data_IF_098014134918
#
_entry.id   IF_098014134918
#
_cell.length_a   1.000
_cell.length_b   1.000
_cell.length_c   1.000
_cell.angle_alpha   90.00
_cell.angle_beta   90.00
_cell.angle_gamma   90.00
#
_symmetry.space_group_name_H-M   'P 1'
#
loop_
_entity.id
_entity.type
_entity.pdbx_description
1 polymer ?
#
# COMPACT_ATOMS: atom_id res chain seq x y z
N UNK A 1 -54.93 -46.26 -27.36
CA UNK A 1 -55.00 -45.16 -26.00
C UNK A 1 -54.32 -45.42 -25.45
N UNK A 2 -53.09 -44.58 -25.03
CA UNK A 2 -51.92 -44.47 -24.45
C UNK A 2 -51.80 -42.78 -24.23
N UNK A 3 -51.80 -42.61 -22.82
CA UNK A 3 -52.21 -40.83 -22.42
C UNK A 3 -50.38 -40.91 -22.06
N UNK A 4 -50.07 -39.54 -22.84
CA UNK A 4 -48.41 -38.88 -22.79
C UNK A 4 -48.88 -38.09 -21.72
N UNK A 5 -48.05 -38.30 -20.55
CA UNK A 5 -47.73 -37.76 -19.14
C UNK A 5 -46.46 -36.86 -19.40
N UNK A 6 -46.68 -35.43 -19.59
CA UNK A 6 -45.87 -34.14 -20.01
C UNK A 6 -45.18 -33.94 -18.35
N UNK A 7 -43.86 -34.24 -18.26
CA UNK A 7 -43.35 -33.61 -17.14
C UNK A 7 -42.56 -32.45 -17.14
N UNK A 8 -43.20 -31.46 -16.77
CA UNK A 8 -42.94 -29.99 -16.52
C UNK A 8 -41.95 -29.98 -15.07
N UNK A 9 -40.69 -30.04 -15.48
CA UNK A 9 -39.45 -29.95 -14.46
C UNK A 9 -38.85 -28.22 -14.89
N UNK A 10 -39.76 -27.95 -13.68
CA UNK A 10 -39.85 -26.59 -12.96
C UNK A 10 -38.30 -26.63 -12.29
N UNK A 11 -37.50 -25.73 -13.32
CA UNK A 11 -36.53 -25.05 -12.79
C UNK A 11 -36.19 -24.04 -11.56
N UNK A 12 -36.50 -24.51 -10.72
CA UNK A 12 -35.79 -24.04 -9.50
C UNK A 12 -34.71 -22.88 -9.36
N UNK A 13 -35.03 -21.86 -9.89
CA UNK A 13 -33.55 -20.95 -9.80
C UNK A 13 -33.00 -20.86 -8.66
N UNK A 14 -32.24 -21.49 -7.96
CA UNK A 14 -31.35 -20.83 -6.40
C UNK A 14 -31.16 -19.75 -7.21
N UNK A 15 -31.46 -18.61 -6.50
CA UNK A 15 -31.34 -17.26 -5.86
C UNK A 15 -30.18 -17.69 -4.73
N UNK A 16 -28.64 -17.47 -5.04
CA UNK A 16 -28.03 -17.64 -4.26
C UNK A 16 -28.50 -16.03 -2.78
N UNK A 17 -28.17 -16.17 -2.20
CA UNK A 17 -28.88 -15.31 -0.78
C UNK A 17 -27.88 -13.92 -1.45
N UNK A 18 -27.87 -12.79 -1.66
CA UNK A 18 -27.03 -11.92 -1.78
C UNK A 18 -26.52 -11.79 -0.62
N UNK A 19 -25.11 -11.82 -0.53
CA UNK A 19 -24.09 -11.52 0.80
C UNK A 19 -24.19 -10.70 1.26
N UNK A 20 -24.66 -10.18 2.29
CA UNK A 20 -24.92 -8.64 3.06
C UNK A 20 -23.45 -8.15 2.45
N UNK A 21 -23.20 -7.00 2.39
CA UNK A 21 -22.37 -6.25 1.99
C UNK A 21 -21.03 -6.51 3.70
N UNK A 22 -19.77 -6.51 3.12
CA UNK A 22 -18.95 -6.99 4.87
C UNK A 22 -18.72 -5.42 4.92
N UNK A 23 -18.65 -5.03 6.66
CA UNK A 23 -17.55 -3.79 6.64
C UNK A 23 -16.52 -3.68 6.60
N UNK A 24 -15.66 -3.21 5.90
CA UNK A 24 -14.26 -3.27 5.55
C UNK A 24 -13.91 -2.17 6.53
N UNK A 25 -12.60 -2.60 7.23
CA UNK A 25 -12.13 -1.85 8.12
C UNK A 25 -10.49 -1.69 7.45
N UNK A 26 -10.72 0.12 7.52
CA UNK A 26 -9.15 0.53 7.20
C UNK A 26 -8.39 1.32 8.46
N UNK A 27 -7.25 0.44 8.93
CA UNK A 27 -6.44 1.17 9.29
C UNK A 27 -5.64 1.95 8.55
N UNK A 28 -5.18 3.17 9.37
CA UNK A 28 -4.58 4.23 9.08
C UNK A 28 -5.22 4.98 7.92
N UNK A 29 -6.37 5.03 7.79
CA UNK A 29 -7.20 5.70 7.14
C UNK A 29 -6.61 7.19 6.91
N UNK A 30 -6.23 8.20 7.58
CA UNK A 30 -5.67 9.71 7.24
C UNK A 30 -4.42 9.53 6.51
N UNK A 31 -3.84 8.14 6.62
CA UNK A 31 -2.49 7.89 5.66
C UNK A 31 -2.78 8.27 4.27
N UNK A 32 -1.07 8.40 3.76
CA UNK A 32 -1.13 8.25 2.15
C UNK A 32 -1.69 7.54 1.38
N UNK A 33 -2.02 5.87 1.34
CA UNK A 33 -2.29 5.21 1.01
C UNK A 33 -3.93 4.47 1.32
N UNK A 34 -3.75 4.39 3.34
CA UNK A 34 -5.33 4.58 3.69
C UNK A 34 -6.86 5.31 3.41
N UNK A 35 -6.04 6.57 2.61
CA UNK A 35 -7.20 7.29 1.95
C UNK A 35 -7.41 7.13 0.51
N UNK A 36 -6.41 6.66 0.25
CA UNK A 36 -6.98 5.87 -1.13
C UNK A 36 -7.52 5.05 -1.30
N UNK A 37 -7.16 3.89 -0.16
CA UNK A 37 -7.78 2.82 -0.03
C UNK A 37 -9.50 2.91 0.06
N UNK A 38 -9.57 3.81 1.20
CA UNK A 38 -11.56 4.12 1.67
C UNK A 38 -11.98 5.20 -0.09
N UNK A 39 -11.26 5.77 -0.33
CA UNK A 39 -11.64 6.61 -1.99
C UNK A 39 -12.10 5.14 -2.68
N UNK A 40 -11.10 4.45 -2.58
CA UNK A 40 -11.41 3.14 -4.13
C UNK A 40 -12.98 1.98 -3.36
N UNK A 41 -12.88 2.04 -1.66
CA UNK A 41 -14.04 0.97 -1.53
C UNK A 41 -15.12 1.56 -1.70
N UNK A 42 -15.15 3.13 -1.42
CA UNK A 42 -16.42 4.09 -1.58
C UNK A 42 -16.68 3.57 -3.33
N UNK A 43 -15.73 4.10 -3.99
CA UNK A 43 -15.85 4.10 -5.13
C UNK A 43 -16.70 2.70 -5.69
N UNK A 44 -16.69 1.78 -5.01
CA UNK A 44 -17.06 0.58 -4.95
C UNK A 44 -18.59 0.69 -4.37
N UNK A 45 -18.85 1.25 -3.59
CA UNK A 45 -20.05 1.24 -2.61
C UNK A 45 -20.04 0.32 -1.93
N UNK A 46 -18.93 0.30 -1.05
CA UNK A 46 -18.65 -0.97 -0.02
C UNK A 46 -18.82 0.18 0.94
N UNK A 47 -19.24 -0.64 2.28
CA UNK A 47 -19.50 -0.30 3.20
C UNK A 47 -17.73 0.29 4.08
N UNK A 48 -17.61 1.68 5.42
CA UNK A 48 -16.05 1.60 5.40
C UNK A 48 -16.34 1.93 6.66
N UNK A 49 -15.69 1.23 7.69
CA UNK A 49 -15.12 1.83 8.81
C UNK A 49 -13.61 2.66 8.98
N UNK A 50 -13.32 3.78 8.81
CA UNK A 50 -11.98 4.18 9.11
C UNK A 50 -11.51 3.96 10.62
N UNK A 51 -10.16 3.23 10.89
CA UNK A 51 -9.68 3.61 12.52
C UNK A 51 -8.56 4.25 12.15
N UNK A 52 -8.89 5.18 13.29
CA UNK A 52 -8.00 6.21 13.47
C UNK A 52 -7.66 6.95 14.97
N UNK A 53 -6.36 7.08 15.28
CA UNK A 53 -6.36 7.67 16.75
C UNK A 53 -6.96 8.84 17.56
N UNK A 54 -7.31 9.86 16.27
CA UNK A 54 -8.33 11.07 16.64
C UNK A 54 -9.91 11.33 15.97
N UNK A 55 -10.62 10.80 15.97
CA UNK A 55 -12.00 10.63 15.53
C UNK A 55 -12.33 11.91 15.05
N UNK A 56 -12.36 12.66 16.09
CA UNK A 56 -12.78 14.32 15.77
C UNK A 56 -11.69 14.96 14.78
N UNK A 57 -10.47 14.94 14.42
CA UNK A 57 -9.76 15.76 13.80
C UNK A 57 -9.01 14.61 12.22
N UNK A 58 -10.14 13.60 12.25
CA UNK A 58 -10.21 12.80 10.88
C UNK A 58 -11.27 12.67 10.00
N UNK A 59 -12.67 13.25 10.37
CA UNK A 59 -13.74 13.52 9.49
C UNK A 59 -13.09 14.31 8.85
N UNK A 60 -12.95 15.71 8.39
CA UNK A 60 -12.79 16.12 7.37
C UNK A 60 -11.78 15.20 6.02
N UNK A 61 -10.54 14.49 6.95
CA UNK A 61 -9.83 13.45 6.67
C UNK A 61 -10.39 12.53 5.22
N UNK A 62 -11.22 11.73 5.96
CA UNK A 62 -11.95 10.15 5.68
C UNK A 62 -12.51 10.79 4.33
N UNK A 63 -13.32 12.00 5.20
CA UNK A 63 -14.77 12.18 3.94
C UNK A 63 -16.12 11.72 4.42
N UNK A 64 -17.35 12.16 4.00
CA UNK A 64 -18.62 11.94 4.52
C UNK A 64 -19.34 10.54 3.97
N UNK A 65 -20.29 10.46 5.30
CA UNK A 65 -20.58 8.55 5.28
C UNK A 65 -19.81 7.60 5.42
N UNK A 66 -18.82 7.86 6.22
CA UNK A 66 -17.91 6.84 6.17
C UNK A 66 -18.14 6.73 8.04
N UNK A 67 -18.09 5.46 8.47
CA UNK A 67 -17.97 5.02 9.98
C UNK A 67 -16.53 5.36 10.43
N UNK A 68 -16.57 6.78 11.44
CA UNK A 68 -14.71 6.69 11.81
C UNK A 68 -15.13 6.45 13.58
N UNK A 69 -13.81 5.34 13.96
CA UNK A 69 -13.93 4.99 15.17
C UNK A 69 -12.91 5.22 15.51
N UNK A 70 -12.64 5.60 16.95
CA UNK A 70 -10.90 4.89 17.76
C UNK A 70 -10.42 3.72 17.65
N UNK A 71 -8.67 3.87 17.60
CA UNK A 71 -8.29 2.95 17.80
C UNK A 71 -6.61 3.08 17.47
N UNK A 72 -6.08 2.98 18.67
CA UNK A 72 -4.52 3.03 18.59
C UNK A 72 -3.54 2.07 18.07
N UNK A 73 -2.54 1.59 17.61
CA UNK A 73 -1.79 0.83 17.30
C UNK A 73 -0.82 0.19 18.82
N UNK A 74 -0.37 1.78 19.15
CA UNK A 74 -0.03 1.31 20.66
C UNK A 74 -0.54 1.25 21.58
N UNK A 75 -2.44 1.37 21.40
CA UNK A 75 -3.00 0.63 22.57
C UNK A 75 -4.03 -0.64 21.93
N UNK A 76 -3.30 -1.49 21.97
CA UNK A 76 -3.98 -2.97 21.29
C UNK A 76 -5.34 -3.01 21.77
N UNK A 77 -5.69 -2.73 23.02
CA UNK A 77 -7.03 -3.20 23.19
C UNK A 77 -7.99 -2.61 22.81
N UNK A 78 -7.81 -1.28 22.28
CA UNK A 78 -8.76 -0.23 21.51
C UNK A 78 -9.13 -0.87 20.09
N UNK A 79 -8.22 -1.67 19.48
CA UNK A 79 -7.77 -2.07 18.12
C UNK A 79 -9.06 -2.96 17.99
N UNK A 80 -9.10 -3.77 19.76
CA UNK A 80 -10.69 -4.82 19.45
C UNK A 80 -11.41 -4.29 19.21
N UNK A 81 -12.05 -2.97 19.93
CA UNK A 81 -13.81 -2.68 19.80
C UNK A 81 -13.53 -2.46 18.56
N UNK A 82 -12.81 -1.46 17.51
CA UNK A 82 -12.62 -0.89 16.99
C UNK A 82 -12.87 -1.89 15.36
N UNK A 83 -12.42 -2.98 15.66
CA UNK A 83 -12.50 -3.80 14.64
C UNK A 83 -13.48 -4.70 14.84
N UNK A 84 -14.37 -5.02 16.12
CA UNK A 84 -15.67 -5.93 16.44
C UNK A 84 -16.60 -5.29 15.05
N UNK A 85 -17.27 -6.57 14.58
CA UNK A 85 -18.41 -6.50 13.57
C UNK A 85 -17.86 -6.45 12.30
N UNK A 86 -16.36 -6.02 12.27
CA UNK A 86 -15.92 -5.54 10.49
C UNK A 86 -15.74 -7.33 9.73
N UNK A 87 -15.83 -7.11 8.61
CA UNK A 87 -15.46 -8.59 8.38
C UNK A 87 -14.19 -8.66 7.36
N UNK A 88 -13.49 -7.90 6.55
CA UNK A 88 -12.21 -7.39 6.47
C UNK A 88 -11.50 -6.10 6.63
N UNK A 89 -10.35 -6.55 7.32
CA UNK A 89 -9.04 -5.15 7.71
C UNK A 89 -8.40 -4.79 6.77
N UNK A 90 -8.30 -3.87 6.23
CA UNK A 90 -6.93 -3.98 5.73
C UNK A 90 -5.55 -3.07 6.84
N UNK A 91 -4.58 -3.75 6.36
CA UNK A 91 -3.40 -3.61 7.40
C UNK A 91 -2.32 -2.80 6.96
N UNK A 92 -1.91 -2.02 7.76
CA UNK A 92 -0.61 -0.72 6.94
C UNK A 92 -0.14 0.09 9.13
N UNK A 93 0.80 -0.51 8.99
CA UNK A 93 1.31 0.15 9.94
C UNK A 93 2.13 1.80 9.78
N UNK A 94 2.30 3.17 10.31
CA UNK A 94 3.02 3.94 10.12
C UNK A 94 4.69 2.77 9.86
N UNK A 95 5.67 3.75 8.81
CA UNK A 95 6.98 2.96 9.04
C UNK A 95 8.00 3.54 10.52
N UNK A 96 8.13 2.67 11.33
CA UNK A 96 8.87 2.89 12.56
C UNK A 96 9.66 1.93 13.07
N UNK A 97 10.77 1.81 13.83
CA UNK A 97 11.21 0.69 14.37
C UNK A 97 10.45 -0.18 15.30
N UNK A 98 9.01 -0.20 15.95
CA UNK A 98 7.87 -1.13 15.99
C UNK A 98 7.20 -1.31 14.97
N UNK A 99 7.58 -1.09 14.02
CA UNK A 99 6.28 -0.97 12.59
C UNK A 99 5.27 -3.11 12.81
N UNK A 100 6.69 -3.59 13.06
CA UNK A 100 6.19 -5.06 13.29
C UNK A 100 5.30 -5.44 14.31
N UNK A 101 6.17 -5.03 15.46
CA UNK A 101 5.41 -5.03 16.99
C UNK A 101 3.58 -4.44 16.58
N UNK A 102 3.60 -3.53 16.06
CA UNK A 102 1.99 -2.83 16.02
C UNK A 102 1.10 -3.67 15.05
N UNK A 103 1.90 -4.13 13.74
CA UNK A 103 1.23 -5.02 12.84
C UNK A 103 0.67 -6.25 13.56
N UNK A 104 1.83 -6.81 14.42
CA UNK A 104 1.24 -8.25 15.05
C UNK A 104 0.27 -7.70 16.25
N UNK A 105 0.26 -6.85 16.73
CA UNK A 105 -0.66 -6.46 18.18
C UNK A 105 -1.90 -6.02 17.41
N UNK A 106 -2.45 -5.56 16.09
CA UNK A 106 -2.98 -5.74 15.26
C UNK A 106 -3.91 -6.77 14.86
N UNK A 107 -3.19 -7.83 14.67
CA UNK A 107 -3.23 -9.30 13.63
C UNK A 107 -4.25 -9.75 15.29
N UNK A 108 -3.34 -9.58 16.34
CA UNK A 108 -3.73 -10.16 17.49
C UNK A 108 -5.81 -9.89 17.10
N UNK A 109 -5.81 -8.35 17.81
CA UNK A 109 -6.73 -8.14 18.06
C UNK A 109 -7.92 -8.01 17.06
N UNK A 110 -7.46 -8.59 15.69
CA UNK A 110 -8.57 -8.78 14.54
C UNK A 110 -8.88 -10.31 14.90
N UNK A 111 -8.11 -11.34 14.93
CA UNK A 111 -9.10 -12.75 15.53
C UNK A 111 -9.61 -12.27 16.78
N UNK A 112 -9.59 -11.53 17.69
CA UNK A 112 -10.26 -11.59 19.45
C UNK A 112 -11.63 -10.61 18.82
N UNK A 113 -11.86 -9.94 17.68
CA UNK A 113 -12.52 -9.21 16.94
C UNK A 113 -13.32 -10.23 16.26
N UNK A 114 -12.83 -11.11 15.61
CA UNK A 114 -13.92 -11.94 14.64
C UNK A 114 -13.62 -11.44 13.23
N UNK A 115 -12.54 -10.80 12.99
CA UNK A 115 -12.36 -10.33 11.41
C UNK A 115 -11.87 -11.70 11.24
N UNK A 116 -12.64 -11.62 9.68
CA UNK A 116 -12.37 -12.91 8.85
C UNK A 116 -11.32 -13.39 8.00
N UNK A 117 -10.57 -11.40 7.61
CA UNK A 117 -9.76 -12.25 6.36
C UNK A 117 -9.09 -11.08 6.89
N UNK A 118 -7.84 -10.87 6.41
CA UNK A 118 -6.77 -9.63 6.16
C UNK A 118 -5.92 -9.61 5.10
N UNK A 119 -6.28 -8.28 4.58
CA UNK A 119 -5.37 -7.64 2.95
C UNK A 119 -4.28 -6.74 3.95
N UNK A 120 -3.27 -7.19 3.56
CA UNK A 120 -1.95 -6.85 4.21
C UNK A 120 -1.11 -5.76 2.90
N UNK A 121 -1.00 -4.52 2.99
CA UNK A 121 -0.14 -4.24 2.45
C UNK A 121 1.21 -4.36 3.07
N UNK A 122 1.98 -5.00 2.54
CA UNK A 122 3.76 -4.96 2.47
C UNK A 122 4.42 -4.59 1.52
N UNK A 123 5.76 -4.86 1.13
CA UNK A 123 6.40 -4.32 0.38
C UNK A 123 7.42 -5.34 -0.56
N UNK A 124 7.33 -5.03 -2.04
CA UNK A 124 8.72 -6.20 -2.49
C UNK A 124 10.10 -5.96 -1.43
N UNK A 125 10.87 -7.05 -1.69
CA UNK A 125 11.49 -7.74 -1.19
C UNK A 125 11.45 -8.37 0.63
N UNK A 126 9.86 -8.09 0.59
CA UNK A 126 9.07 -8.50 2.18
C UNK A 126 10.08 -9.69 2.44
N UNK A 127 11.08 -10.27 3.49
CA UNK A 127 11.90 -11.28 4.13
C UNK A 127 11.67 -11.09 5.47
N UNK A 128 11.73 -12.01 6.44
CA UNK A 128 11.50 -12.06 7.90
C UNK A 128 13.28 -12.19 7.93
N UNK A 129 13.85 -12.67 7.52
CA UNK A 129 15.50 -12.68 7.53
C UNK A 129 16.16 -11.64 6.73
N UNK A 130 15.52 -10.31 6.21
CA UNK A 130 16.45 -9.52 5.57
C UNK A 130 17.06 -8.73 6.41
N UNK A 131 18.41 -8.33 6.04
CA UNK A 131 19.14 -6.79 6.79
C UNK A 131 18.41 -5.35 7.01
N UNK A 132 17.21 -5.50 6.07
CA UNK A 132 17.17 -4.33 5.80
C UNK A 132 15.38 -4.20 6.48
N UNK A 133 15.50 -2.66 7.42
CA UNK A 133 14.25 -2.65 8.57
C UNK A 133 12.67 -3.00 7.73
N UNK A 134 13.02 -2.13 6.92
CA UNK A 134 11.68 -2.31 6.26
C UNK A 134 11.05 -3.63 5.50
N UNK A 135 12.20 -4.28 4.97
CA UNK A 135 11.70 -5.51 4.22
C UNK A 135 11.91 -6.78 5.45
N UNK A 136 12.81 -6.67 6.07
CA UNK A 136 12.34 -7.02 7.72
C UNK A 136 10.79 -7.26 8.21
N UNK A 137 10.44 -6.07 8.66
CA UNK A 137 9.46 -5.56 8.86
C UNK A 137 7.98 -6.28 8.83
N UNK A 138 7.81 -6.07 6.96
CA UNK A 138 7.08 -7.00 6.64
C UNK A 138 7.09 -7.96 6.67
N UNK A 139 8.55 -8.26 6.19
CA UNK A 139 8.43 -10.54 6.12
C UNK A 139 7.99 -10.98 7.27
N UNK A 140 8.12 -10.43 8.61
CA UNK A 140 7.72 -10.87 9.77
C UNK A 140 6.79 -10.57 9.62
N UNK A 141 5.88 -9.90 9.79
CA UNK A 141 4.33 -9.49 9.77
C UNK A 141 3.94 -10.87 8.86
N UNK A 142 4.33 -10.88 7.46
CA UNK A 142 3.93 -12.00 5.99
C UNK A 142 3.72 -13.40 6.60
N UNK A 143 4.95 -13.64 7.71
CA UNK A 143 4.97 -14.89 8.39
C UNK A 143 4.23 -15.30 9.37
N UNK A 144 3.46 -13.99 10.22
CA UNK A 144 2.80 -14.48 11.28
C UNK A 144 0.95 -14.12 10.84
N UNK A 145 1.07 -13.59 9.65
CA UNK A 145 -0.27 -13.55 9.10
C UNK A 145 -0.61 -15.00 8.26
N UNK A 146 0.52 -15.82 7.56
CA UNK A 146 0.11 -17.00 7.00
C UNK A 146 -0.18 -18.30 7.71
N UNK A 147 0.12 -17.89 8.94
CA UNK A 147 0.08 -18.81 10.20
C UNK A 147 -1.06 -18.63 11.70
N UNK A 148 -1.52 -17.50 11.18
CA UNK A 148 -2.69 -16.52 11.94
C UNK A 148 -3.95 -17.37 12.27
N UNK A 149 -4.49 -18.23 11.63
CA UNK A 149 -5.93 -18.46 11.02
C UNK A 149 -7.17 -17.63 10.71
N UNK A 150 -6.67 -16.60 10.46
CA UNK A 150 -7.41 -15.51 9.33
C UNK A 150 -6.91 -15.92 8.26
N UNK A 151 -8.11 -15.31 7.28
CA UNK A 151 -8.04 -15.83 5.79
C UNK A 151 -7.18 -14.43 5.68
N UNK A 152 -6.51 -14.77 3.97
CA UNK A 152 -5.13 -13.74 4.07
C UNK A 152 -5.14 -13.12 2.23
N UNK A 153 -4.56 -11.86 1.92
CA UNK A 153 -4.39 -11.53 0.98
C UNK A 153 -3.12 -10.85 0.88
N UNK A 154 -2.08 -10.80 0.79
CA UNK A 154 -0.58 -9.90 0.65
C UNK A 154 -0.84 -9.14 -0.36
N UNK A 155 -0.39 -7.51 -0.34
CA UNK A 155 -0.26 -7.04 -1.62
C UNK A 155 1.21 -6.46 -1.02
N UNK A 156 2.04 -6.63 -1.96
CA UNK A 156 3.63 -6.24 -2.36
C UNK A 156 3.36 -4.53 -3.01
N UNK A 157 3.73 -3.77 -2.10
CA UNK A 157 3.72 -2.09 -3.18
C UNK A 157 5.22 -2.80 -3.60
N UNK A 158 5.63 -1.64 -4.71
CA UNK A 158 6.23 -1.20 -5.77
C UNK A 158 7.35 -0.05 -4.61
N UNK A 159 8.37 0.78 -5.09
CA UNK A 159 8.00 2.15 -4.61
C UNK A 159 7.04 3.13 -4.87
N UNK A 160 6.80 4.15 -4.09
CA UNK A 160 5.83 4.66 -4.20
C UNK A 160 5.89 5.76 -4.87
N UNK A 161 5.49 6.20 -6.16
CA UNK A 161 5.45 7.43 -6.71
C UNK A 161 5.74 8.96 -5.60
N UNK A 162 5.08 8.70 -4.75
CA UNK A 162 4.78 9.85 -3.61
C UNK A 162 5.86 9.95 -2.88
N UNK A 163 7.20 8.79 -2.67
CA UNK A 163 8.35 8.92 -2.49
C UNK A 163 8.99 10.33 -2.86
N UNK A 164 8.78 10.35 -4.30
CA UNK A 164 9.32 11.93 -5.14
C UNK A 164 9.18 13.11 -4.03
N UNK A 165 8.20 13.00 -3.43
CA UNK A 165 7.46 14.44 -3.20
C UNK A 165 8.68 14.83 -1.74
N UNK A 166 9.85 14.01 -1.11
CA UNK A 166 10.85 14.29 -0.04
C UNK A 166 11.87 14.78 -1.02
N UNK A 167 12.12 14.52 -2.38
CA UNK A 167 13.33 15.10 -3.38
C UNK A 167 13.01 16.77 -3.53
N UNK A 168 11.42 17.12 -3.40
CA UNK A 168 10.98 18.35 -3.72
C UNK A 168 11.59 19.72 -3.61
N UNK A 169 12.44 19.85 -2.11
CA UNK A 169 13.30 21.32 -1.81
C UNK A 169 14.82 20.92 -2.74
N UNK A 170 15.06 19.59 -3.16
CA UNK A 170 16.46 19.66 -3.32
C UNK A 170 16.61 19.99 -5.08
N UNK A 171 15.14 19.51 -5.27
CA UNK A 171 14.73 19.99 -6.80
C UNK A 171 14.49 21.18 -6.99
N UNK A 172 13.94 21.75 -5.85
CA UNK A 172 13.06 23.36 -6.42
C UNK A 172 14.61 23.91 -6.37
N UNK A 173 15.47 23.95 -5.24
CA UNK A 173 16.17 25.00 -4.78
C UNK A 173 17.44 24.15 -5.73
N UNK A 174 17.86 23.63 -6.17
CA UNK A 174 19.30 23.09 -6.59
C UNK A 174 18.78 22.15 -8.00
N UNK A 175 18.16 21.95 -8.95
CA UNK A 175 17.55 21.36 -9.66
C UNK A 175 18.11 20.06 -9.65
N UNK A 176 18.34 19.28 -8.41
CA UNK A 176 19.05 17.89 -8.18
C UNK A 176 17.99 16.96 -7.52
N UNK A 177 17.94 15.48 -7.68
CA UNK A 177 18.01 14.45 -7.31
C UNK A 177 18.44 13.78 -6.92
N UNK A 178 18.67 13.42 -5.10
CA UNK A 178 19.74 12.74 -4.50
C UNK A 178 19.21 11.61 -4.65
N UNK A 179 19.83 10.33 -4.85
CA UNK A 179 20.27 8.92 -4.83
C UNK A 179 21.44 8.24 -4.29
N UNK A 180 21.31 7.06 -4.10
CA UNK A 180 22.17 6.09 -3.56
C UNK A 180 22.31 4.47 -4.55
N UNK A 181 21.89 4.55 -5.22
CA UNK A 181 20.84 3.11 -6.17
C UNK A 181 21.80 2.77 -7.27
N UNK A 182 22.70 4.15 -8.03
CA UNK A 182 23.98 4.07 -9.22
C UNK A 182 22.62 3.93 -10.24
N UNK A 183 22.75 2.90 -10.84
CA UNK A 183 22.19 2.85 -12.08
C UNK A 183 21.27 1.69 -12.03
N UNK A 184 20.49 1.24 -10.63
CA UNK A 184 20.04 0.02 -11.01
C UNK A 184 18.07 0.78 -10.71
N UNK A 185 18.04 -0.65 -12.09
CA UNK A 185 16.25 -0.11 -11.58
C UNK A 185 15.40 -0.56 -10.64
N UNK A 186 14.28 0.22 -10.36
CA UNK A 186 13.51 -0.07 -9.49
C UNK A 186 12.35 -0.38 -10.10
N UNK A 187 10.99 -1.00 -9.98
CA UNK A 187 9.57 -0.37 -10.07
C UNK A 187 8.93 0.70 -9.04
N UNK A 188 8.43 1.17 -9.79
CA UNK A 188 7.61 1.98 -9.08
C UNK A 188 5.86 2.16 -9.24
N UNK A 189 5.26 2.40 -8.49
CA UNK A 189 3.77 2.47 -8.42
C UNK A 189 2.99 3.79 -7.96
N UNK A 190 1.79 3.98 -8.63
CA UNK A 190 0.57 5.06 -8.18
C UNK A 190 0.06 4.20 -6.65
N UNK A 191 0.33 5.47 -5.52
CA UNK A 191 -0.28 5.15 -4.74
C UNK A 191 -1.93 4.61 -4.79
N UNK A 192 -2.45 5.64 -5.33
CA UNK A 192 -3.93 5.42 -5.93
C UNK A 192 -4.38 3.98 -6.91
N UNK A 193 -2.95 3.64 -7.55
CA UNK A 193 -3.18 2.07 -8.22
C UNK A 193 -3.07 1.16 -6.76
N UNK A 194 -1.87 1.47 -6.49
CA UNK A 194 -1.70 0.52 -5.20
C UNK A 194 -2.97 -0.01 -4.42
N UNK A 195 -3.64 1.39 -4.13
CA UNK A 195 -4.74 1.48 -3.41
C UNK A 195 -5.94 0.85 -3.78
N UNK A 196 -5.97 0.55 -4.85
CA UNK A 196 -7.37 0.58 -5.91
C UNK A 196 -7.03 -1.07 -6.01
N UNK A 197 -5.85 -1.85 -6.17
CA UNK A 197 -5.54 -3.08 -5.94
C UNK A 197 -6.05 -3.66 -4.64
N UNK A 198 -5.40 -2.95 -3.15
CA UNK A 198 -5.74 -3.53 -2.31
C UNK A 198 -7.21 -3.75 -1.69
N UNK A 199 -7.86 -2.55 -1.98
CA UNK A 199 -9.70 -2.53 -2.24
C UNK A 199 -10.16 -3.43 -3.03
N UNK A 200 -9.51 -3.58 -4.11
CA UNK A 200 -10.14 -4.91 -4.43
C UNK A 200 -9.93 -6.47 -4.07
N UNK A 201 -8.74 -6.28 -3.59
CA UNK A 201 -8.64 -7.59 -2.32
C UNK A 201 -9.51 -7.37 -1.55
N UNK A 202 -9.75 -6.56 -0.53
CA UNK A 202 -10.83 -6.59 0.20
C UNK A 202 -12.43 -6.85 -0.28
N UNK A 203 -12.89 -6.93 -1.25
CA UNK A 203 -13.99 -6.81 -1.78
C UNK A 203 -14.10 -7.96 -2.38
N UNK A 204 -13.13 -8.86 -3.11
CA UNK A 204 -13.17 -9.84 -3.93
C UNK A 204 -12.20 -10.99 -3.32
N UNK A 205 -12.97 -12.13 -2.89
CA UNK A 205 -12.07 -13.07 -2.08
C UNK A 205 -10.95 -13.71 -2.75
N UNK A 206 -11.33 -13.43 -4.25
CA UNK A 206 -10.43 -14.69 -5.50
C UNK A 206 -9.29 -14.57 -4.94
N UNK A 207 -8.53 -13.74 -4.58
CA UNK A 207 -7.18 -13.46 -4.25
C UNK A 207 -7.07 -14.26 -2.56
N UNK A 208 -7.64 -14.74 -2.21
CA UNK A 208 -7.44 -14.96 -1.18
C UNK A 208 -6.00 -16.63 -0.91
N UNK A 209 -5.03 -15.99 0.26
CA UNK A 209 -3.79 -16.79 0.09
C UNK A 209 -3.33 -16.84 -1.17
N UNK A 210 -2.98 -16.07 -1.35
CA UNK A 210 -2.03 -14.92 -2.64
C UNK A 210 -1.47 -13.66 -2.40
N UNK A 211 0.09 -13.74 -2.89
CA UNK A 211 0.77 -12.49 -2.42
C UNK A 211 1.21 -12.17 -3.77
N UNK A 212 0.50 -10.83 -4.10
CA UNK A 212 0.38 -10.36 -4.93
C UNK A 212 1.60 -8.78 -5.06
N UNK A 213 2.39 -8.66 -6.26
CA UNK A 213 3.26 -7.86 -6.17
C UNK A 213 2.24 -6.53 -7.24
N UNK A 214 2.21 -5.24 -6.53
CA UNK A 214 1.68 -4.18 -7.56
C UNK A 214 2.61 -3.33 -7.66
N UNK A 215 3.20 -3.00 -9.23
CA UNK A 215 4.05 -1.80 -9.61
C UNK A 215 3.43 -1.29 -10.92
N UNK A 216 3.93 0.02 -11.04
CA UNK A 216 3.32 0.76 -12.11
C UNK A 216 3.85 0.35 -13.69
N UNK A 217 3.90 0.65 -14.79
CA UNK A 217 4.21 0.07 -15.82
C UNK A 217 5.85 0.02 -16.13
N UNK A 218 6.60 0.51 -15.48
CA UNK A 218 8.48 0.39 -16.06
C UNK A 218 8.96 0.53 -14.85
N UNK A 219 10.61 -0.77 -14.62
CA UNK A 219 11.46 -0.22 -13.80
C UNK A 219 12.30 0.77 -14.69
N UNK A 220 12.67 1.77 -13.66
CA UNK A 220 13.08 3.01 -13.77
C UNK A 220 14.81 3.31 -13.21
N UNK A 221 15.90 3.80 -13.52
CA UNK A 221 16.77 4.19 -12.87
C UNK A 221 16.67 5.82 -12.73
N UNK A 222 17.56 6.06 -11.79
CA UNK A 222 17.31 7.32 -11.32
C UNK A 222 17.27 8.36 -12.01
N UNK A 223 18.70 7.71 -13.41
CA UNK A 223 18.88 8.77 -14.34
C UNK A 223 17.50 9.23 -15.20
N UNK A 224 17.03 7.81 -15.37
CA UNK A 224 15.79 8.11 -15.98
C UNK A 224 14.34 8.48 -15.74
N UNK A 225 14.04 9.02 -14.32
CA UNK A 225 13.24 9.14 -13.38
C UNK A 225 13.62 11.24 -13.49
N UNK A 226 14.85 11.36 -13.39
CA UNK A 226 15.28 13.15 -13.86
C UNK A 226 15.31 13.12 -15.03
N UNK A 227 15.43 12.20 -16.34
CA UNK A 227 14.63 12.75 -17.16
C UNK A 227 13.57 13.63 -17.36
N UNK A 228 12.74 12.33 -16.91
CA UNK A 228 10.93 12.54 -16.77
C UNK A 228 10.67 13.95 -16.12
N UNK A 229 11.43 14.07 -15.06
CA UNK A 229 11.43 15.34 -14.12
C UNK A 229 11.70 16.41 -15.14
N UNK A 230 12.88 16.64 -15.85
CA UNK A 230 13.17 17.63 -16.53
C UNK A 230 12.54 17.60 -17.79
N UNK A 231 11.80 16.39 -18.08
CA UNK A 231 10.81 16.89 -19.21
C UNK A 231 9.54 17.64 -18.74
N UNK A 232 9.29 17.04 -17.66
CA UNK A 232 7.60 17.65 -17.17
C UNK A 232 8.12 19.09 -16.57
N UNK A 233 9.19 19.47 -16.05
CA UNK A 233 9.62 20.63 -15.48
C UNK A 233 9.30 21.67 -16.22
N UNK A 234 10.24 20.99 -17.87
CA UNK A 234 10.95 22.07 -18.92
C UNK A 234 12.21 22.86 -17.98
N UNK A 235 12.95 22.06 -17.10
CA UNK A 235 14.27 22.15 -16.92
C UNK A 235 15.06 21.21 -16.81
N UNK A 236 16.24 21.45 -16.51
CA UNK A 236 17.11 19.91 -16.60
C UNK A 236 17.39 19.58 -14.87
N UNK A 237 17.03 18.60 -14.34
CA UNK A 237 16.88 18.13 -13.17
C UNK A 237 18.27 17.00 -13.36
N UNK A 238 19.25 17.50 -12.46
CA UNK A 238 20.52 16.04 -12.52
C UNK A 238 20.37 15.23 -11.64
N UNK A 239 20.48 13.82 -11.63
CA UNK A 239 21.06 13.22 -10.66
C UNK A 239 22.39 13.01 -10.37
N UNK A 240 22.17 13.42 -8.71
CA UNK A 240 23.55 13.14 -7.79
C UNK A 240 23.08 11.39 -6.98
N UNK A 241 24.20 10.50 -7.62
CA UNK A 241 24.19 9.12 -6.90
C UNK A 241 25.67 9.75 -5.78
N UNK A 242 25.13 9.31 -4.71
CA UNK A 242 25.84 9.35 -3.31
C UNK A 242 26.32 8.40 -3.29
N UNK A 243 27.56 8.00 -1.98
CA UNK A 243 27.48 6.67 -1.47
C UNK A 243 27.22 6.70 -0.25
N UNK A 244 26.67 5.12 0.07
CA UNK A 244 25.69 5.38 1.45
C UNK A 244 26.02 6.11 2.54
N UNK A 245 27.22 5.71 2.88
CA UNK A 245 27.52 6.94 4.35
C UNK A 245 26.96 8.17 3.55
N UNK A 246 27.24 8.71 2.73
CA UNK A 246 27.48 10.37 2.63
C UNK A 246 25.52 10.43 2.07
N UNK A 247 24.36 9.44 1.37
CA UNK A 247 23.58 9.51 1.77
C UNK A 247 22.61 9.59 2.84
N UNK A 248 23.54 9.02 4.13
CA UNK A 248 22.95 8.35 5.52
C UNK A 248 23.26 10.15 6.09
N UNK A 249 24.29 10.47 5.87
CA UNK A 249 24.63 11.50 6.11
C UNK A 249 23.85 13.25 5.72
N UNK A 250 23.12 12.68 4.54
CA UNK A 250 22.30 13.70 3.54
C UNK A 250 20.88 14.02 4.86
N UNK A 251 20.16 12.90 4.22
CA UNK A 251 19.33 12.44 5.00
C UNK A 251 18.77 12.91 6.52
N UNK A 252 19.78 12.60 7.31
CA UNK A 252 20.04 13.11 8.91
C UNK A 252 20.11 14.39 8.76
N UNK A 253 21.04 15.08 7.82
CA UNK A 253 20.85 17.08 7.89
C UNK A 253 19.39 17.32 7.21
N UNK A 254 18.70 16.46 7.18
CA UNK A 254 17.35 16.95 6.58
C UNK A 254 16.58 16.45 7.56
N UNK A 255 16.59 16.37 8.33
CA UNK A 255 16.36 16.39 9.36
C UNK A 255 15.11 14.53 9.90
N UNK A 256 15.65 13.44 8.86
CA UNK A 256 15.48 12.38 9.41
C UNK A 256 16.13 11.88 10.91
N UNK A 257 15.50 10.80 11.50
CA UNK A 257 16.11 10.00 12.25
C UNK A 257 16.94 9.35 11.78
N UNK A 258 17.98 9.05 12.77
CA UNK A 258 19.69 7.88 12.09
C UNK A 258 18.73 6.79 12.06
N UNK A 259 17.63 5.91 12.84
CA UNK A 259 17.20 5.34 12.41
C UNK A 259 16.40 4.79 10.77
N UNK A 260 16.17 5.54 10.59
CA UNK A 260 15.43 6.07 8.99
C UNK A 260 16.23 6.19 8.20
N UNK A 261 17.42 6.85 8.14
CA UNK A 261 18.71 6.85 7.32
C UNK A 261 19.42 5.81 6.71
N UNK A 262 19.01 4.78 8.30
CA UNK A 262 20.11 3.46 7.88
C UNK A 262 19.08 2.55 6.96
N UNK A 263 17.72 2.59 7.76
CA UNK A 263 17.08 1.97 6.75
C UNK A 263 16.49 2.29 5.43
N UNK A 264 16.48 3.82 5.03
CA UNK A 264 16.53 4.07 3.48
C UNK A 264 18.68 3.06 2.83
N UNK A 265 19.33 3.62 3.35
CA UNK A 265 20.35 2.80 2.68
C UNK A 265 20.69 1.62 2.23
N UNK A 266 20.03 0.46 3.41
CA UNK A 266 19.69 -0.44 3.21
C UNK A 266 18.70 -1.12 2.31
N UNK A 267 17.55 -0.44 2.36
CA UNK A 267 16.79 -0.46 0.90
C UNK A 267 17.43 -0.27 -0.31
N UNK A 268 18.31 0.48 -0.21
CA UNK A 268 19.60 0.47 -1.35
C UNK A 268 19.86 -0.67 -1.89
N UNK A 269 20.56 -1.41 -1.32
CA UNK A 269 20.91 -2.64 -1.41
C UNK A 269 20.08 -3.65 -1.92
N UNK A 270 18.72 -3.96 -1.59
CA UNK A 270 18.09 -4.31 -2.15
C UNK A 270 17.49 -4.15 -3.66
N UNK A 271 17.68 -3.05 -4.09
CA UNK A 271 17.17 -2.29 -5.07
C UNK A 271 18.68 -2.79 -6.44
N UNK A 272 19.77 -2.32 -5.80
CA UNK A 272 21.01 -3.01 -6.21
C UNK A 272 21.43 -4.43 -6.45
N UNK A 273 20.47 -4.87 -5.97
CA UNK A 273 21.05 -6.66 -6.19
C UNK A 273 19.94 -7.33 -7.32
N UNK A 274 19.18 -6.06 -7.76
CA UNK A 274 18.03 -6.42 -8.35
C UNK A 274 16.70 -6.95 -8.02
N UNK A 275 16.63 -7.18 -6.62
CA UNK A 275 15.25 -7.21 -5.67
C UNK A 275 14.12 -6.23 -6.18
N UNK A 276 14.26 -5.11 -6.69
CA UNK A 276 13.10 -4.23 -6.82
C UNK A 276 12.69 -3.77 -8.45
N UNK A 277 13.14 -4.74 -9.23
CA UNK A 277 13.14 -4.52 -10.29
C UNK A 277 12.15 -4.90 -11.46
N UNK A 278 11.40 -6.04 -11.18
CA UNK A 278 10.35 -6.88 -11.64
C UNK A 278 8.99 -6.10 -11.64
N UNK A 279 8.76 -5.77 -13.03
CA UNK A 279 7.34 -5.27 -13.46
C UNK A 279 5.93 -6.25 -13.38
N UNK A 280 5.12 -6.12 -12.79
CA UNK A 280 3.69 -6.95 -12.63
C UNK A 280 2.69 -6.16 -13.78
N UNK A 281 2.13 -7.50 -14.14
CA UNK A 281 0.55 -6.92 -14.80
C UNK A 281 -0.72 -7.06 -13.39
N UNK A 282 -0.87 -7.11 -12.28
CA UNK A 282 -1.25 -7.04 -11.31
C UNK A 282 -2.44 -5.81 -11.12
N UNK A 283 -1.67 -4.54 -11.60
CA UNK A 283 -2.82 -3.14 -11.69
C UNK A 283 -3.73 -3.40 -12.37
N UNK A 284 -3.21 -3.55 -13.86
CA UNK A 284 -3.95 -4.08 -15.24
C UNK A 284 -4.96 -5.01 -14.64
N UNK A 285 -4.84 -6.06 -14.29
CA UNK A 285 -5.84 -7.33 -14.07
C UNK A 285 -6.74 -6.98 -13.16
N UNK A 286 -6.34 -6.44 -11.63
CA UNK A 286 -7.56 -6.30 -10.32
C UNK A 286 -8.31 -4.91 -10.96
N UNK A 287 -7.35 -3.79 -11.50
CA UNK A 287 -8.42 -2.70 -11.76
C UNK A 287 -8.99 -2.54 -12.79
N UNK A 288 -8.83 -3.03 -13.59
CA UNK A 288 -9.56 -3.26 -15.12
C UNK A 288 -8.97 -1.75 -15.78
N UNK A 289 -8.32 -1.12 -15.06
CA UNK A 289 -7.13 -0.07 -16.09
C UNK A 289 -5.65 0.19 -16.29
N UNK A 290 -5.17 0.66 -17.35
CA UNK A 290 -3.41 0.15 -17.04
C UNK A 290 -3.02 1.25 -15.83
N UNK A 291 -1.97 0.84 -15.14
CA UNK A 291 -0.81 1.12 -13.94
C UNK A 291 -0.64 2.69 -14.31
N UNK A 292 -0.73 4.18 -13.83
CA UNK A 292 -0.20 5.27 -14.15
C UNK A 292 0.83 4.83 -14.02
N UNK A 293 1.42 5.95 -15.54
CA UNK A 293 3.13 6.24 -15.67
C UNK A 293 3.25 7.50 -14.26
N UNK A 294 4.77 7.13 -14.46
CA UNK A 294 5.37 8.00 -13.18
C UNK A 294 5.25 9.92 -13.56
N UNK A 295 5.43 9.80 -15.18
CA UNK A 295 5.22 11.09 -15.79
C UNK A 295 3.87 11.28 -15.77
N UNK A 296 2.78 10.88 -15.59
CA UNK A 296 1.28 11.95 -15.20
C UNK A 296 1.24 11.66 -13.51
N UNK A 297 1.61 10.54 -12.56
CA UNK A 297 1.82 11.42 -11.13
C UNK A 297 2.93 13.06 -11.10
N UNK A 298 3.81 12.76 -11.45
CA UNK A 298 4.88 14.10 -11.74
C UNK A 298 3.82 15.09 -12.01
N UNK A 299 3.57 15.16 -13.77
CA UNK A 299 2.28 16.14 -14.09
C UNK A 299 0.97 16.55 -12.99
N UNK A 300 0.44 15.68 -12.13
CA UNK A 300 -0.07 15.73 -11.29
C UNK A 300 -0.34 16.32 -10.35
N UNK A 301 1.06 16.38 -9.97
CA UNK A 301 1.57 17.13 -8.16
C UNK A 301 3.30 17.82 -8.67
N UNK A 302 3.39 18.64 -9.76
CA UNK A 302 4.36 19.57 -10.93
C UNK A 302 4.67 21.17 -9.75
N UNK A 303 3.21 21.26 -8.58
CA UNK A 303 3.58 22.44 -8.21
C UNK A 303 3.99 22.47 -6.71
N UNK A 304 4.45 21.01 -6.70
CA UNK A 304 5.43 20.61 -5.46
C UNK A 304 6.69 20.53 -5.65
N UNK A 305 6.87 20.59 -7.03
CA UNK A 305 8.40 20.62 -7.47
C UNK A 305 8.62 22.20 -9.13
N UNK A 306 7.81 23.10 -8.58
CA UNK A 306 7.85 24.46 -9.12
C UNK A 306 8.62 25.32 -8.27
N UNK A 307 9.32 26.22 -8.81
CA UNK A 307 9.89 27.40 -7.75
C UNK A 307 8.74 28.30 -7.27
#
# INVERSE_FOLDING_TARGET
MRCCRSDTAVMRSQTEPRRGLQMNIVLGATGTIGREVVRALRAMNQPVRAVVRDPANAAGRVGEGIEVVAGDLEEPASLVTAFTGGGVLFLLAPVAPTQAEMELAALRAARVAGVRRVVKLSSIGADPLSGGHFTQAHGIVEAALKTSGLGWTIVRGAFFYSNLLFAADTIKGHDQYIGHWGDAPAAWVDPADLAAVCARCMVDPGAAGEILTATGPAALTNAEVCAIFSHVLQRTIAYTNQTPEEYERTLTAQGASEWYARAEVALGEVVKSGGARDVTGTVARLTTHPPRSIAEYMRAHSAAFTR
#
